data_IF_615405472747
#
_entry.id   IF_615405472747
#
_cell.length_a   1.000
_cell.length_b   1.000
_cell.length_c   1.000
_cell.angle_alpha   90.00
_cell.angle_beta   90.00
_cell.angle_gamma   90.00
#
_symmetry.space_group_name_H-M   'P 1'
#
loop_
_entity.id
_entity.type
_entity.pdbx_description
1 polymer ?
#
# COMPACT_ATOMS: atom_id res chain seq x y z
N UNK A 1 -9.27 7.71 20.98
CA UNK A 1 -9.98 7.38 19.62
C UNK A 1 -8.87 6.83 18.66
N UNK A 2 -9.46 5.18 18.60
CA UNK A 2 -8.17 4.34 18.13
C UNK A 2 -8.71 3.71 16.89
N UNK A 3 -7.77 2.78 16.01
CA UNK A 3 -8.25 2.61 14.83
C UNK A 3 -8.07 3.55 13.72
N UNK A 4 -8.00 4.07 13.19
CA UNK A 4 -8.03 5.44 12.91
C UNK A 4 -7.63 7.16 12.91
N UNK A 5 -6.29 7.39 12.60
CA UNK A 5 -5.61 8.31 12.54
C UNK A 5 -4.45 8.88 13.50
N UNK A 6 -4.40 8.14 14.69
CA UNK A 6 -2.67 7.72 15.42
C UNK A 6 -2.13 6.68 14.91
N UNK A 7 -0.66 7.12 15.17
CA UNK A 7 0.25 6.24 15.10
C UNK A 7 0.36 5.55 16.20
N UNK A 8 0.44 4.11 15.37
CA UNK A 8 0.06 2.91 16.81
C UNK A 8 1.40 2.65 17.93
N UNK A 9 2.37 3.41 17.22
CA UNK A 9 3.59 3.64 18.39
C UNK A 9 3.19 4.42 19.68
N UNK A 10 2.52 5.62 19.69
CA UNK A 10 1.87 6.23 20.42
C UNK A 10 0.73 6.05 21.45
N UNK A 11 0.33 4.88 20.81
CA UNK A 11 -1.00 4.51 21.39
C UNK A 11 -0.70 3.49 22.72
N UNK A 12 -1.05 4.40 23.78
CA UNK A 12 -1.09 4.16 25.61
C UNK A 12 -2.25 3.03 26.22
N UNK A 13 -3.23 2.81 25.10
CA UNK A 13 -4.58 2.09 25.32
C UNK A 13 -4.66 1.12 25.88
N UNK A 14 -5.00 0.81 27.19
CA UNK A 14 -5.02 -0.98 27.66
C UNK A 14 -6.55 -1.42 28.00
N UNK A 15 -7.37 0.06 28.02
CA UNK A 15 -9.19 -0.62 28.07
C UNK A 15 -9.80 -1.11 26.73
N UNK A 16 -8.79 -1.83 25.66
CA UNK A 16 -9.53 -1.97 24.33
C UNK A 16 -8.60 -3.07 23.76
N UNK A 17 -9.43 -4.60 23.43
CA UNK A 17 -8.49 -5.32 22.46
C UNK A 17 -8.09 -5.13 21.06
N UNK A 18 -6.36 -5.09 21.62
CA UNK A 18 -5.57 -4.92 20.18
C UNK A 18 -6.04 -6.31 19.04
N UNK A 19 -6.68 -5.31 17.94
CA UNK A 19 -6.69 -6.59 16.69
C UNK A 19 -5.60 -6.14 15.69
N UNK A 20 -5.00 -7.01 15.14
CA UNK A 20 -4.10 -7.35 14.17
C UNK A 20 -4.35 -6.35 13.16
N UNK A 21 -4.53 -4.88 12.76
CA UNK A 21 -4.90 -4.56 11.27
C UNK A 21 -3.92 -5.16 10.28
N UNK A 22 -3.81 -6.15 9.73
CA UNK A 22 -3.27 -6.50 8.75
C UNK A 22 -2.46 -4.90 7.54
N UNK A 23 -1.61 -5.00 7.24
CA UNK A 23 -1.02 -4.04 6.09
C UNK A 23 -2.13 -3.82 4.96
N UNK A 24 -2.91 -3.02 4.22
CA UNK A 24 -3.08 -2.50 3.72
C UNK A 24 -1.93 -2.54 2.40
N UNK A 25 -1.09 -3.03 1.72
CA UNK A 25 -0.33 -2.99 0.45
C UNK A 25 -1.04 -1.56 -0.08
N UNK A 26 -0.35 -1.14 -0.66
CA UNK A 26 -0.61 0.03 -1.53
C UNK A 26 -0.63 -0.70 -3.05
N UNK A 27 -1.71 -0.85 -3.55
CA UNK A 27 -2.42 -1.23 -4.74
C UNK A 27 -1.50 -0.79 -5.91
N UNK A 28 -1.22 -1.94 -6.76
CA UNK A 28 -0.03 -1.55 -8.19
C UNK A 28 -0.96 -0.36 -8.95
N UNK A 29 0.34 0.61 -9.18
CA UNK A 29 -0.37 1.45 -10.45
C UNK A 29 -0.01 1.60 -11.18
N UNK A 30 0.16 0.03 -11.84
CA UNK A 30 0.61 0.04 -13.42
C UNK A 30 -0.22 -1.39 -13.69
N UNK A 31 -0.28 -1.77 -15.31
CA UNK A 31 -0.67 -2.86 -15.56
C UNK A 31 0.24 -3.76 -15.43
N UNK A 32 0.12 -5.41 -15.73
CA UNK A 32 1.01 -6.29 -15.89
C UNK A 32 2.12 -6.34 -16.94
N UNK A 33 1.26 -5.47 -18.33
CA UNK A 33 2.32 -5.22 -19.52
C UNK A 33 3.24 -4.38 -19.04
N UNK A 34 3.11 -3.16 -18.48
CA UNK A 34 4.27 -2.32 -18.20
C UNK A 34 4.82 -2.52 -17.03
N UNK A 35 4.73 -3.47 -16.35
CA UNK A 35 5.54 -3.84 -15.31
C UNK A 35 6.31 -4.67 -15.95
N UNK A 36 5.94 -6.01 -16.57
CA UNK A 36 7.08 -6.96 -17.46
C UNK A 36 8.02 -6.00 -18.49
N UNK A 37 7.36 -4.94 -19.31
CA UNK A 37 8.17 -4.19 -19.92
C UNK A 37 9.30 -3.25 -18.93
N UNK A 38 9.01 -2.85 -17.88
CA UNK A 38 10.50 -2.00 -16.82
C UNK A 38 10.88 -3.63 -16.54
N UNK A 39 10.96 -4.37 -16.30
CA UNK A 39 11.22 -5.97 -15.93
C UNK A 39 12.27 -6.31 -17.08
N UNK A 40 11.85 -6.74 -17.90
CA UNK A 40 12.12 -6.98 -19.24
C UNK A 40 13.13 -6.23 -19.86
N UNK A 41 13.02 -4.62 -20.16
CA UNK A 41 13.06 -3.70 -21.47
C UNK A 41 13.63 -2.73 -20.67
N UNK A 42 13.96 -2.26 -19.29
CA UNK A 42 14.54 -1.15 -18.27
C UNK A 42 13.25 -0.12 -18.58
N UNK A 43 12.18 -0.04 -19.09
CA UNK A 43 11.71 0.71 -19.73
C UNK A 43 10.61 1.76 -18.65
N UNK A 44 11.26 2.76 -18.16
CA UNK A 44 10.72 3.49 -17.11
C UNK A 44 9.81 4.61 -17.54
N UNK A 45 8.53 4.22 -18.42
CA UNK A 45 7.62 4.98 -18.79
C UNK A 45 6.12 5.12 -17.60
N UNK A 46 6.00 6.14 -17.70
CA UNK A 46 4.25 6.26 -17.00
C UNK A 46 3.10 5.42 -17.74
N UNK A 47 2.21 4.33 -16.80
CA UNK A 47 1.28 3.23 -17.21
C UNK A 47 0.29 4.43 -18.10
N UNK A 48 0.14 4.77 -18.83
CA UNK A 48 -1.34 4.94 -19.63
C UNK A 48 -2.68 4.32 -20.27
N UNK A 49 -2.19 2.78 -20.06
CA UNK A 49 -2.99 1.68 -20.18
C UNK A 49 -4.54 1.75 -20.20
N UNK A 50 -4.51 2.35 -19.36
CA UNK A 50 -6.31 3.14 -18.68
C UNK A 50 -6.80 4.27 -18.98
N UNK A 51 -6.52 4.70 -20.10
CA UNK A 51 -7.11 6.42 -20.59
C UNK A 51 -8.08 5.31 -21.87
#
# INVERSE_FOLDING_TARGET
TCIKGHRSSTCGHTDRPLFEIKRKGRPQTQCEHCRRLRKTRQVHVRCDCAS
#
